data_IF_900834241305
#
_entry.id   IF_900834241305
#
_cell.length_a   1.000
_cell.length_b   1.000
_cell.length_c   1.000
_cell.angle_alpha   90.00
_cell.angle_beta   90.00
_cell.angle_gamma   90.00
#
_symmetry.space_group_name_H-M   'P 1'
#
loop_
_entity.id
_entity.type
_entity.pdbx_description
1 polymer ?
2 water ?
#
# COMPACT_ATOMS: atom_id res chain seq x y z
N UNK A 2 -4.22 -20.49 -0.69
CA UNK A 2 -2.94 -19.74 -0.48
C UNK A 2 -3.09 -18.72 0.65
N UNK A 3 -2.03 -18.55 1.46
CA UNK A 3 -2.11 -17.55 2.54
C UNK A 3 -2.31 -16.13 2.05
N UNK A 4 -3.04 -15.34 2.82
CA UNK A 4 -3.19 -13.92 2.54
C UNK A 4 -2.12 -13.16 3.32
N UNK A 5 -1.36 -12.32 2.64
CA UNK A 5 -0.40 -11.43 3.27
C UNK A 5 -1.10 -10.11 3.59
N UNK A 6 -0.98 -9.66 4.84
CA UNK A 6 -1.64 -8.46 5.31
C UNK A 6 -0.56 -7.52 5.84
N UNK A 7 -0.43 -6.33 5.27
CA UNK A 7 0.64 -5.44 5.67
C UNK A 7 0.28 -3.98 5.44
N UNK A 8 0.92 -3.13 6.23
CA UNK A 8 0.75 -1.69 6.11
C UNK A 8 1.01 -1.06 7.46
N UNK A 9 0.36 0.08 7.71
CA UNK A 9 0.57 0.77 8.96
C UNK A 9 -0.67 1.57 9.33
N UNK A 10 -0.82 1.79 10.62
CA UNK A 10 -1.87 2.60 11.18
C UNK A 10 -1.21 3.61 12.11
N UNK A 11 -1.65 4.85 12.02
CA UNK A 11 -1.05 5.94 12.76
C UNK A 11 -2.12 6.63 13.61
N UNK A 12 -1.69 7.40 14.60
CA UNK A 12 -2.59 8.15 15.46
C UNK A 12 -3.19 7.36 16.60
N UNK A 13 -2.68 6.15 16.83
CA UNK A 13 -3.17 5.28 17.89
C UNK A 13 -2.52 5.59 19.24
N UNK A 14 -3.21 5.24 20.31
CA UNK A 14 -2.59 5.24 21.62
C UNK A 14 -1.57 4.10 21.66
N UNK A 15 -0.51 4.29 22.45
CA UNK A 15 0.54 3.29 22.58
C UNK A 15 -0.05 1.99 23.14
N UNK A 16 0.34 0.86 22.56
CA UNK A 16 -0.09 -0.43 23.03
C UNK A 16 -0.84 -1.27 22.02
N UNK A 17 -1.58 -2.22 22.56
CA UNK A 17 -2.24 -3.27 21.80
C UNK A 17 -3.64 -2.84 21.36
N UNK A 18 -3.97 -3.05 20.10
CA UNK A 18 -5.27 -2.69 19.53
C UNK A 18 -5.86 -3.85 18.75
N UNK A 19 -7.05 -4.27 19.14
CA UNK A 19 -7.76 -5.32 18.41
C UNK A 19 -7.96 -4.95 16.94
N UNK A 20 -7.82 -5.95 16.09
CA UNK A 20 -7.72 -5.75 14.62
C UNK A 20 -8.54 -6.85 13.96
N UNK A 21 -9.70 -6.49 13.40
CA UNK A 21 -10.65 -7.50 12.91
C UNK A 21 -11.25 -7.14 11.57
N UNK A 22 -11.57 -8.17 10.79
CA UNK A 22 -12.47 -8.03 9.66
C UNK A 22 -13.86 -8.34 10.17
N UNK A 23 -14.80 -7.44 9.93
CA UNK A 23 -16.17 -7.64 10.35
C UNK A 23 -16.74 -8.96 9.85
N UNK A 24 -17.39 -9.69 10.75
CA UNK A 24 -18.06 -10.94 10.39
C UNK A 24 -17.32 -12.20 10.79
N UNK A 25 -17.80 -13.34 10.32
CA UNK A 25 -17.22 -14.63 10.69
C UNK A 25 -15.81 -14.78 10.13
N UNK A 26 -14.94 -15.42 10.90
CA UNK A 26 -13.59 -15.74 10.44
C UNK A 26 -12.69 -14.52 10.33
N UNK A 27 -12.98 -13.49 11.13
CA UNK A 27 -12.29 -12.21 10.97
C UNK A 27 -11.39 -11.71 12.07
N UNK A 28 -11.06 -12.54 13.06
CA UNK A 28 -10.28 -12.10 14.20
C UNK A 28 -8.79 -12.19 13.86
N UNK A 29 -8.26 -11.12 13.28
CA UNK A 29 -6.88 -11.15 12.76
C UNK A 29 -5.87 -11.16 13.88
N UNK A 30 -6.24 -10.60 15.01
CA UNK A 30 -5.37 -10.50 16.18
C UNK A 30 -5.31 -9.06 16.67
N UNK A 31 -4.10 -8.57 16.88
CA UNK A 31 -3.87 -7.21 17.33
C UNK A 31 -2.79 -6.54 16.53
N UNK A 32 -2.82 -5.21 16.52
CA UNK A 32 -1.69 -4.41 16.10
C UNK A 32 -1.09 -3.74 17.33
N UNK A 33 0.19 -3.44 17.26
CA UNK A 33 0.91 -2.84 18.38
C UNK A 33 1.41 -1.47 17.96
N UNK A 34 0.92 -0.45 18.64
CA UNK A 34 1.32 0.92 18.36
C UNK A 34 2.49 1.30 19.26
N UNK A 35 3.49 1.95 18.68
CA UNK A 35 4.66 2.43 19.41
C UNK A 35 4.39 3.74 20.18
N UNK A 36 5.43 4.29 20.81
CA UNK A 36 5.32 5.57 21.54
C UNK A 36 4.92 6.78 20.68
N UNK A 37 5.02 6.65 19.37
CA UNK A 37 4.61 7.67 18.42
C UNK A 37 3.20 7.41 17.88
N UNK A 38 2.56 6.34 18.35
CA UNK A 38 1.20 6.00 17.92
C UNK A 38 1.13 5.31 16.58
N UNK A 39 2.25 4.74 16.14
CA UNK A 39 2.35 4.10 14.83
C UNK A 39 2.44 2.59 15.03
N UNK A 40 1.56 1.87 14.33
CA UNK A 40 1.56 0.42 14.35
C UNK A 40 1.87 -0.10 12.95
N UNK A 41 2.97 -0.84 12.83
CA UNK A 41 3.31 -1.55 11.60
C UNK A 41 2.65 -2.91 11.64
N UNK A 42 2.15 -3.31 10.49
CA UNK A 42 1.45 -4.58 10.34
C UNK A 42 2.15 -5.41 9.28
N UNK A 43 2.44 -6.66 9.63
CA UNK A 43 2.99 -7.64 8.69
C UNK A 43 2.59 -9.04 9.16
N UNK A 44 1.47 -9.52 8.61
CA UNK A 44 0.81 -10.76 9.06
C UNK A 44 0.63 -11.66 7.83
N UNK A 45 0.72 -12.96 8.07
CA UNK A 45 0.34 -13.98 7.12
C UNK A 45 -0.87 -14.68 7.75
N UNK A 46 -1.90 -14.92 6.95
CA UNK A 46 -3.15 -15.45 7.46
C UNK A 46 -3.72 -16.46 6.47
N UNK A 47 -3.79 -17.73 6.91
CA UNK A 47 -4.28 -18.81 6.05
C UNK A 47 -5.76 -19.15 6.33
N UNK A 48 -6.40 -18.38 7.20
CA UNK A 48 -7.83 -18.54 7.50
C UNK A 48 -8.69 -17.69 6.56
N UNK A 49 -8.29 -16.44 6.35
CA UNK A 49 -9.01 -15.54 5.44
C UNK A 49 -8.63 -15.80 3.97
N UNK A 50 -9.47 -15.30 3.08
CA UNK A 50 -9.20 -15.40 1.64
C UNK A 50 -9.69 -14.17 0.91
N UNK A 51 -9.08 -13.88 -0.23
CA UNK A 51 -9.53 -12.80 -1.12
C UNK A 51 -10.42 -13.30 -2.27
N UNK A 52 -10.73 -14.59 -2.27
CA UNK A 52 -11.60 -15.14 -3.30
C UNK A 52 -12.48 -16.23 -2.73
N UNK A 53 -13.46 -16.67 -3.52
CA UNK A 53 -14.39 -17.70 -3.08
C UNK A 53 -15.56 -17.13 -2.30
N UNK A 54 -16.39 -18.03 -1.78
CA UNK A 54 -17.65 -17.63 -1.15
C UNK A 54 -17.49 -16.91 0.20
N UNK A 55 -16.30 -17.00 0.80
CA UNK A 55 -16.01 -16.27 2.04
C UNK A 55 -14.94 -15.19 1.85
N UNK A 56 -14.78 -14.72 0.62
CA UNK A 56 -13.85 -13.63 0.34
C UNK A 56 -14.09 -12.43 1.25
N UNK A 57 -13.01 -11.82 1.73
CA UNK A 57 -13.14 -10.62 2.58
C UNK A 57 -13.23 -9.32 1.77
N UNK A 58 -13.15 -9.42 0.44
CA UNK A 58 -13.36 -8.25 -0.41
C UNK A 58 -14.74 -7.66 -0.13
N UNK A 59 -14.76 -6.35 0.13
CA UNK A 59 -15.99 -5.65 0.46
C UNK A 59 -16.42 -5.71 1.92
N UNK A 60 -15.70 -6.49 2.74
CA UNK A 60 -15.94 -6.47 4.16
C UNK A 60 -15.20 -5.30 4.79
N UNK A 61 -15.63 -4.92 5.99
CA UNK A 61 -15.05 -3.80 6.69
C UNK A 61 -13.94 -4.26 7.64
N UNK A 62 -12.79 -3.62 7.53
CA UNK A 62 -11.67 -3.84 8.43
C UNK A 62 -11.76 -2.81 9.54
N UNK A 63 -11.56 -3.23 10.78
CA UNK A 63 -11.64 -2.32 11.92
C UNK A 63 -10.44 -2.46 12.84
N UNK A 64 -10.12 -1.37 13.53
CA UNK A 64 -9.14 -1.36 14.59
C UNK A 64 -9.75 -0.66 15.80
N UNK A 65 -9.64 -1.29 16.97
CA UNK A 65 -10.12 -0.70 18.21
C UNK A 65 -9.23 0.46 18.58
N UNK A 66 -9.81 1.64 18.76
CA UNK A 66 -9.03 2.81 19.16
C UNK A 66 -8.62 2.74 20.63
N UNK A 67 -9.39 2.05 21.46
CA UNK A 67 -9.01 1.84 22.86
C UNK A 67 -7.95 0.73 22.91
N UNK A 68 -6.84 1.00 23.59
CA UNK A 68 -5.78 0.02 23.76
C UNK A 68 -6.20 -1.05 24.76
N UNK A 69 -5.70 -2.26 24.56
CA UNK A 69 -5.95 -3.37 25.46
C UNK A 69 -7.20 -4.14 25.08
N UNK A 70 -7.60 -5.07 25.94
CA UNK A 70 -8.77 -5.92 25.67
C UNK A 70 -10.08 -5.36 26.26
N UNK A 71 -10.08 -4.09 26.65
CA UNK A 71 -11.22 -3.47 27.35
C UNK A 71 -12.42 -3.10 26.49
N UNK A 72 -13.55 -2.87 27.16
CA UNK A 72 -14.83 -2.55 26.50
C UNK A 72 -15.00 -1.06 26.19
N UNK A 73 -15.98 -0.74 25.36
CA UNK A 73 -16.36 0.65 25.08
C UNK A 73 -15.45 1.40 24.11
N UNK A 74 -14.72 0.65 23.29
CA UNK A 74 -13.83 1.24 22.30
C UNK A 74 -14.59 1.79 21.09
N UNK A 75 -14.08 2.90 20.58
CA UNK A 75 -14.48 3.45 19.30
C UNK A 75 -13.63 2.71 18.25
N UNK A 76 -14.01 2.79 16.98
CA UNK A 76 -13.30 2.09 15.90
C UNK A 76 -12.81 3.06 14.84
N UNK A 77 -11.66 2.73 14.27
CA UNK A 77 -11.29 3.22 12.95
C UNK A 77 -11.59 2.10 11.98
N UNK A 78 -12.10 2.45 10.81
CA UNK A 78 -12.60 1.42 9.89
C UNK A 78 -12.41 1.83 8.45
N UNK A 79 -12.44 0.83 7.58
CA UNK A 79 -12.45 1.06 6.15
C UNK A 79 -12.85 -0.19 5.43
N UNK A 80 -13.43 -0.03 4.25
CA UNK A 80 -13.89 -1.17 3.47
C UNK A 80 -12.71 -1.73 2.67
N UNK A 81 -12.59 -3.06 2.63
CA UNK A 81 -11.55 -3.72 1.85
C UNK A 81 -11.93 -3.68 0.38
N UNK A 82 -11.18 -2.88 -0.39
CA UNK A 82 -11.47 -2.67 -1.80
C UNK A 82 -10.49 -3.38 -2.70
N UNK A 83 -10.96 -3.73 -3.90
CA UNK A 83 -10.12 -4.40 -4.88
C UNK A 83 -9.07 -3.44 -5.40
N UNK A 84 -7.83 -3.90 -5.50
CA UNK A 84 -6.76 -3.20 -6.18
C UNK A 84 -6.36 -4.00 -7.43
N UNK A 85 -5.87 -3.32 -8.47
CA UNK A 85 -5.41 -4.04 -9.67
C UNK A 85 -4.17 -4.88 -9.33
N UNK A 86 -4.19 -6.15 -9.71
CA UNK A 86 -3.04 -7.02 -9.48
C UNK A 86 -2.43 -7.49 -10.79
N UNK A 87 -1.18 -7.94 -10.72
CA UNK A 87 -0.51 -8.58 -11.84
C UNK A 87 -1.02 -10.00 -12.00
N UNK A 88 -0.47 -10.71 -12.98
CA UNK A 88 -0.88 -12.10 -13.26
C UNK A 88 -0.76 -12.99 -12.02
N UNK A 89 -1.76 -13.83 -11.80
CA UNK A 89 -1.73 -14.83 -10.73
C UNK A 89 -1.70 -14.33 -9.29
N UNK A 90 -2.22 -13.13 -9.05
CA UNK A 90 -2.36 -12.62 -7.68
C UNK A 90 -3.61 -11.75 -7.56
N UNK A 91 -4.21 -11.75 -6.38
CA UNK A 91 -5.29 -10.86 -6.05
C UNK A 91 -4.76 -9.88 -5.00
N UNK A 92 -5.09 -8.61 -5.13
CA UNK A 92 -4.67 -7.59 -4.18
C UNK A 92 -5.88 -6.74 -3.77
N UNK A 93 -5.85 -6.29 -2.52
CA UNK A 93 -6.88 -5.42 -1.97
C UNK A 93 -6.27 -4.43 -0.99
N UNK A 94 -7.00 -3.36 -0.74
CA UNK A 94 -6.54 -2.28 0.12
C UNK A 94 -7.70 -1.74 0.95
N UNK A 95 -7.46 -1.55 2.23
CA UNK A 95 -8.39 -0.87 3.11
C UNK A 95 -7.76 0.41 3.62
N UNK A 96 -8.46 1.51 3.42
CA UNK A 96 -8.06 2.80 3.95
C UNK A 96 -8.84 3.01 5.23
N UNK A 97 -8.13 3.00 6.36
CA UNK A 97 -8.77 3.13 7.67
C UNK A 97 -8.85 4.58 8.08
N UNK A 98 -10.01 4.99 8.56
CA UNK A 98 -10.21 6.32 9.10
C UNK A 98 -10.93 6.20 10.44
N UNK A 99 -10.42 6.92 11.42
CA UNK A 99 -11.05 7.00 12.73
C UNK A 99 -11.05 8.43 13.23
N UNK A 100 -11.13 8.56 14.55
CA UNK A 100 -11.21 9.87 15.20
C UNK A 100 -9.86 10.54 15.33
N UNK A 101 -9.88 11.87 15.34
CA UNK A 101 -8.65 12.66 15.45
C UNK A 101 -7.62 12.19 14.43
N UNK A 102 -6.42 11.81 14.90
CA UNK A 102 -5.34 11.47 13.97
C UNK A 102 -5.35 10.01 13.48
N UNK A 103 -6.33 9.18 13.88
CA UNK A 103 -6.27 7.75 13.54
C UNK A 103 -6.56 7.51 12.06
N UNK A 104 -5.57 6.98 11.37
CA UNK A 104 -5.71 6.65 9.96
C UNK A 104 -4.65 5.63 9.59
N UNK A 105 -4.93 4.85 8.56
CA UNK A 105 -3.94 3.94 8.04
C UNK A 105 -4.31 3.34 6.71
N UNK A 106 -3.38 2.56 6.17
CA UNK A 106 -3.58 1.86 4.91
C UNK A 106 -3.09 0.43 5.14
N UNK A 107 -3.98 -0.53 4.88
CA UNK A 107 -3.65 -1.95 5.02
C UNK A 107 -3.87 -2.64 3.68
N UNK A 108 -2.82 -3.33 3.24
CA UNK A 108 -2.81 -4.06 1.97
C UNK A 108 -3.01 -5.55 2.21
N UNK A 109 -3.68 -6.20 1.26
CA UNK A 109 -3.93 -7.63 1.31
C UNK A 109 -3.50 -8.21 -0.04
N UNK A 110 -2.79 -9.33 -0.01
CA UNK A 110 -2.35 -9.98 -1.23
C UNK A 110 -2.40 -11.48 -1.10
N UNK A 111 -2.81 -12.13 -2.18
CA UNK A 111 -2.96 -13.59 -2.20
C UNK A 111 -2.66 -14.13 -3.58
N UNK A 112 -1.78 -15.13 -3.64
CA UNK A 112 -1.47 -15.77 -4.92
C UNK A 112 -2.70 -16.53 -5.42
N UNK A 113 -2.93 -16.49 -6.74
CA UNK A 113 -4.16 -17.01 -7.31
C UNK A 113 -4.00 -18.48 -7.69
N UNK B 1 19.34 -9.87 -7.91
CA UNK B 1 18.28 -10.06 -6.89
C UNK B 1 16.95 -10.35 -7.58
N UNK B 2 15.92 -10.68 -6.81
CA UNK B 2 14.62 -11.04 -7.37
C UNK B 2 13.98 -9.81 -8.01
N UNK B 3 13.05 -10.02 -8.95
CA UNK B 3 12.32 -8.86 -9.50
C UNK B 3 11.51 -8.13 -8.43
N UNK B 4 11.17 -6.87 -8.70
CA UNK B 4 10.36 -6.07 -7.80
C UNK B 4 8.99 -5.84 -8.44
N UNK B 5 7.94 -6.10 -7.67
CA UNK B 5 6.58 -5.80 -8.07
C UNK B 5 6.25 -4.38 -7.63
N UNK B 6 5.65 -3.62 -8.53
CA UNK B 6 5.32 -2.22 -8.29
C UNK B 6 3.83 -2.06 -8.59
N UNK B 7 3.07 -1.59 -7.61
CA UNK B 7 1.65 -1.47 -7.80
C UNK B 7 1.01 -0.42 -6.90
N UNK B 8 -0.12 0.10 -7.36
CA UNK B 8 -0.87 1.10 -6.63
C UNK B 8 -1.70 1.92 -7.56
N UNK B 9 -1.98 3.14 -7.16
CA UNK B 9 -2.80 4.01 -7.99
C UNK B 9 -2.44 5.47 -7.76
N UNK B 10 -2.69 6.27 -8.78
CA UNK B 10 -2.45 7.71 -8.73
C UNK B 10 -3.71 8.37 -9.24
N UNK B 11 -4.17 9.41 -8.55
CA UNK B 11 -5.37 10.12 -8.96
C UNK B 11 -5.08 11.59 -9.20
N UNK B 12 -6.04 12.27 -9.81
CA UNK B 12 -5.94 13.70 -10.09
C UNK B 12 -5.15 14.01 -11.35
N UNK B 13 -4.87 12.97 -12.14
CA UNK B 13 -4.11 13.14 -13.36
C UNK B 13 -4.98 13.54 -14.55
N UNK B 14 -4.37 14.19 -15.53
CA UNK B 14 -5.03 14.40 -16.81
C UNK B 14 -5.07 13.08 -17.55
N UNK B 15 -6.14 12.87 -18.32
CA UNK B 15 -6.31 11.64 -19.07
C UNK B 15 -5.12 11.42 -20.01
N UNK B 16 -4.62 10.18 -20.05
CA UNK B 16 -3.55 9.80 -20.98
C UNK B 16 -2.31 9.27 -20.29
N UNK B 17 -1.20 9.31 -21.02
CA UNK B 17 0.09 8.75 -20.58
C UNK B 17 0.89 9.74 -19.75
N UNK B 18 1.52 9.24 -18.69
CA UNK B 18 2.33 10.06 -17.80
C UNK B 18 3.66 9.39 -17.47
N UNK B 19 4.75 10.12 -17.65
CA UNK B 19 6.08 9.63 -17.30
C UNK B 19 6.16 9.23 -15.83
N UNK B 20 6.89 8.16 -15.56
CA UNK B 20 6.89 7.51 -14.25
C UNK B 20 8.26 6.92 -14.02
N UNK B 21 9.00 7.47 -13.05
CA UNK B 21 10.31 6.93 -12.76
C UNK B 21 10.97 7.35 -11.47
N UNK B 22 12.09 6.68 -11.19
CA UNK B 22 12.86 6.87 -9.99
C UNK B 22 14.03 7.80 -10.26
N UNK B 23 14.00 8.97 -9.66
CA UNK B 23 15.09 9.93 -9.84
C UNK B 23 16.37 9.46 -9.16
N UNK B 24 17.51 9.64 -9.84
CA UNK B 24 18.81 9.39 -9.24
C UNK B 24 19.19 7.92 -9.13
N UNK B 25 18.40 7.04 -9.73
CA UNK B 25 18.74 5.64 -9.77
C UNK B 25 18.55 5.17 -11.21
N UNK B 26 17.47 4.45 -11.48
CA UNK B 26 17.25 3.85 -12.79
C UNK B 26 16.44 4.69 -13.76
N UNK B 27 15.85 5.77 -13.25
CA UNK B 27 14.99 6.60 -14.10
C UNK B 27 13.73 5.85 -14.51
N UNK B 28 13.48 5.80 -15.82
CA UNK B 28 12.18 5.36 -16.39
C UNK B 28 11.67 3.97 -15.93
N UNK B 29 10.52 3.94 -15.24
CA UNK B 29 9.78 2.70 -14.96
C UNK B 29 8.77 2.37 -16.06
N UNK B 30 8.54 3.31 -16.97
CA UNK B 30 7.54 3.16 -18.01
C UNK B 30 6.29 3.96 -17.67
N UNK B 31 5.65 4.53 -18.68
CA UNK B 31 4.50 5.41 -18.50
C UNK B 31 3.34 4.72 -17.78
N UNK B 32 2.63 5.49 -16.96
CA UNK B 32 1.34 5.06 -16.44
C UNK B 32 0.23 5.70 -17.29
N UNK B 33 -0.94 5.08 -17.27
CA UNK B 33 -2.09 5.56 -18.06
C UNK B 33 -3.23 5.98 -17.14
N UNK B 34 -3.59 7.26 -17.20
CA UNK B 34 -4.71 7.80 -16.45
C UNK B 34 -5.98 7.72 -17.28
N UNK B 35 -7.06 7.27 -16.67
CA UNK B 35 -8.33 7.12 -17.37
C UNK B 35 -9.10 8.45 -17.39
N UNK B 36 -10.34 8.41 -17.88
CA UNK B 36 -11.15 9.61 -18.02
C UNK B 36 -11.42 10.31 -16.69
N UNK B 37 -11.36 9.55 -15.60
CA UNK B 37 -11.56 10.11 -14.26
C UNK B 37 -10.25 10.57 -13.61
N UNK B 38 -9.16 10.54 -14.37
CA UNK B 38 -7.86 10.95 -13.87
C UNK B 38 -7.16 9.95 -12.99
N UNK B 39 -7.61 8.69 -13.02
CA UNK B 39 -7.02 7.63 -12.21
C UNK B 39 -6.14 6.72 -13.06
N UNK B 40 -4.92 6.52 -12.59
CA UNK B 40 -3.98 5.57 -13.17
C UNK B 40 -3.76 4.44 -12.18
N UNK B 41 -4.13 3.23 -12.58
CA UNK B 41 -3.85 2.02 -11.81
C UNK B 41 -2.54 1.44 -12.32
N UNK B 42 -1.65 1.09 -11.40
CA UNK B 42 -0.31 0.64 -11.72
C UNK B 42 -0.13 -0.79 -11.24
N UNK B 43 0.34 -1.66 -12.12
CA UNK B 43 0.72 -3.02 -11.74
C UNK B 43 1.76 -3.53 -12.71
N UNK B 44 3.02 -3.50 -12.27
CA UNK B 44 4.12 -3.93 -13.11
C UNK B 44 5.15 -4.71 -12.32
N UNK B 45 6.03 -5.35 -13.07
CA UNK B 45 7.16 -6.07 -12.50
C UNK B 45 8.39 -5.59 -13.23
N UNK B 46 9.44 -5.29 -12.46
CA UNK B 46 10.68 -4.75 -12.99
C UNK B 46 11.83 -5.59 -12.43
N UNK B 47 12.64 -6.14 -13.34
CA UNK B 47 13.72 -7.02 -12.98
C UNK B 47 15.11 -6.35 -12.97
N UNK B 48 15.13 -5.03 -13.12
CA UNK B 48 16.37 -4.28 -13.00
C UNK B 48 16.47 -3.62 -11.63
N UNK B 49 15.40 -2.97 -11.18
CA UNK B 49 15.40 -2.28 -9.90
C UNK B 49 15.46 -3.29 -8.74
N UNK B 50 15.86 -2.81 -7.57
CA UNK B 50 15.97 -3.64 -6.38
C UNK B 50 15.69 -2.82 -5.14
N UNK B 51 15.18 -3.47 -4.09
CA UNK B 51 14.93 -2.82 -2.81
C UNK B 51 16.01 -3.12 -1.76
N UNK B 52 17.01 -3.90 -2.14
CA UNK B 52 18.16 -4.17 -1.29
C UNK B 52 19.42 -4.15 -2.13
N UNK B 53 20.56 -4.21 -1.45
CA UNK B 53 21.84 -4.28 -2.10
C UNK B 53 22.34 -2.89 -2.47
N UNK B 54 23.45 -2.86 -3.20
CA UNK B 54 24.15 -1.60 -3.48
C UNK B 54 23.47 -0.71 -4.52
N UNK B 55 22.41 -1.21 -5.14
CA UNK B 55 21.57 -0.40 -6.02
C UNK B 55 20.15 -0.23 -5.48
N UNK B 56 19.97 -0.44 -4.19
CA UNK B 56 18.64 -0.27 -3.60
C UNK B 56 18.05 1.07 -3.93
N UNK B 57 16.77 1.08 -4.28
CA UNK B 57 16.07 2.34 -4.54
C UNK B 57 15.32 2.88 -3.31
N UNK B 58 15.46 2.20 -2.17
CA UNK B 58 14.94 2.73 -0.90
C UNK B 58 15.59 4.09 -0.65
N UNK B 59 14.79 5.10 -0.35
CA UNK B 59 15.28 6.45 -0.13
C UNK B 59 15.39 7.30 -1.38
N UNK B 60 15.14 6.72 -2.56
CA UNK B 60 15.08 7.49 -3.79
C UNK B 60 13.70 8.09 -3.95
N UNK B 61 13.61 9.12 -4.79
CA UNK B 61 12.35 9.82 -5.02
C UNK B 61 11.70 9.30 -6.30
N UNK B 62 10.46 8.82 -6.16
CA UNK B 62 9.61 8.43 -7.28
C UNK B 62 8.88 9.66 -7.80
N UNK B 63 8.86 9.83 -9.11
CA UNK B 63 8.23 10.99 -9.72
C UNK B 63 7.27 10.57 -10.83
N UNK B 64 6.18 11.30 -10.94
CA UNK B 64 5.28 11.17 -12.06
C UNK B 64 5.16 12.55 -12.73
N UNK B 65 5.23 12.55 -14.06
CA UNK B 65 4.99 13.78 -14.82
C UNK B 65 3.50 14.11 -14.77
N UNK B 66 3.16 15.30 -14.26
CA UNK B 66 1.77 15.75 -14.24
C UNK B 66 1.27 16.13 -15.64
N UNK B 67 2.18 16.48 -16.55
CA UNK B 67 1.82 16.73 -17.95
C UNK B 67 1.73 15.39 -18.68
N UNK B 68 0.67 15.22 -19.47
CA UNK B 68 0.48 14.00 -20.26
C UNK B 68 1.40 14.00 -21.49
N UNK B 69 1.97 12.84 -21.82
CA UNK B 69 2.82 12.71 -23.00
C UNK B 69 4.28 13.09 -22.75
N UNK B 70 5.06 13.16 -23.83
CA UNK B 70 6.52 13.29 -23.73
C UNK B 70 7.07 14.72 -23.90
N UNK B 71 6.20 15.72 -23.79
CA UNK B 71 6.62 17.11 -23.95
C UNK B 71 7.33 17.64 -22.72
N UNK B 72 8.32 18.52 -22.92
CA UNK B 72 9.06 19.13 -21.82
C UNK B 72 8.18 20.09 -21.01
N UNK B 73 8.69 20.50 -19.84
CA UNK B 73 8.01 21.50 -19.01
C UNK B 73 7.01 20.92 -18.00
N UNK B 74 7.01 19.61 -17.81
CA UNK B 74 6.09 19.00 -16.86
C UNK B 74 6.43 19.33 -15.42
N UNK B 75 5.42 19.69 -14.63
CA UNK B 75 5.58 19.67 -13.18
C UNK B 75 5.55 18.21 -12.72
N UNK B 76 6.03 17.97 -11.52
CA UNK B 76 6.17 16.62 -10.97
C UNK B 76 5.37 16.47 -9.68
N UNK B 77 4.68 15.34 -9.55
CA UNK B 77 4.25 14.85 -8.25
C UNK B 77 5.30 13.83 -7.85
N UNK B 78 5.61 13.77 -6.55
CA UNK B 78 6.71 12.95 -6.11
C UNK B 78 6.55 12.48 -4.67
N UNK B 79 7.32 11.47 -4.34
CA UNK B 79 7.39 10.96 -2.99
C UNK B 79 8.62 10.08 -2.81
N UNK B 80 9.16 10.08 -1.61
CA UNK B 80 10.32 9.24 -1.30
C UNK B 80 9.87 7.80 -1.06
N UNK B 81 10.63 6.87 -1.61
CA UNK B 81 10.38 5.45 -1.43
C UNK B 81 10.84 5.06 -0.01
N UNK B 82 9.86 4.81 0.85
CA UNK B 82 10.15 4.53 2.25
C UNK B 82 9.96 3.06 2.59
N UNK B 83 10.80 2.55 3.50
CA UNK B 83 10.73 1.15 3.88
C UNK B 83 9.42 0.86 4.63
N UNK B 84 8.88 -0.32 4.37
CA UNK B 84 7.73 -0.84 5.10
C UNK B 84 8.12 -2.16 5.75
N UNK B 85 7.54 -2.46 6.90
CA UNK B 85 7.79 -3.73 7.58
C UNK B 85 7.35 -4.93 6.73
N UNK B 86 8.23 -5.91 6.59
CA UNK B 86 7.93 -7.14 5.86
C UNK B 86 8.30 -8.36 6.70
N UNK B 87 7.92 -9.54 6.22
CA UNK B 87 8.36 -10.81 6.83
C UNK B 87 9.81 -11.12 6.50
N UNK B 88 10.32 -12.22 7.06
CA UNK B 88 11.73 -12.59 6.93
C UNK B 88 12.17 -12.74 5.47
N UNK B 89 11.29 -13.31 4.65
CA UNK B 89 11.60 -13.57 3.25
C UNK B 89 11.20 -12.49 2.25
N UNK B 90 11.16 -11.23 2.69
CA UNK B 90 10.75 -10.15 1.79
C UNK B 90 11.22 -8.75 2.20
N UNK B 91 11.19 -7.86 1.21
CA UNK B 91 11.35 -6.43 1.45
C UNK B 91 10.17 -5.71 0.81
N UNK B 92 9.65 -4.72 1.51
CA UNK B 92 8.56 -3.92 1.00
C UNK B 92 8.85 -2.44 1.21
N UNK B 93 8.27 -1.62 0.36
CA UNK B 93 8.41 -0.18 0.44
C UNK B 93 7.19 0.50 -0.13
N UNK B 94 7.03 1.77 0.21
CA UNK B 94 5.87 2.54 -0.21
C UNK B 94 6.29 3.97 -0.51
N UNK B 95 5.81 4.51 -1.62
CA UNK B 95 5.97 5.94 -1.91
C UNK B 95 4.62 6.61 -1.94
N UNK B 96 4.48 7.66 -1.13
CA UNK B 96 3.27 8.48 -1.14
C UNK B 96 3.55 9.65 -2.05
N UNK B 97 2.83 9.71 -3.17
CA UNK B 97 3.06 10.74 -4.16
C UNK B 97 2.17 11.94 -3.86
N UNK B 98 2.77 13.11 -3.86
CA UNK B 98 2.04 14.36 -3.66
C UNK B 98 2.55 15.37 -4.66
N UNK B 99 1.61 16.15 -5.19
CA UNK B 99 1.95 17.17 -6.17
C UNK B 99 0.92 18.29 -6.13
N UNK B 100 0.67 18.89 -7.28
CA UNK B 100 -0.19 20.06 -7.38
C UNK B 100 -1.65 19.67 -7.50
N UNK B 101 -2.51 20.55 -6.98
CA UNK B 101 -3.94 20.33 -7.00
C UNK B 101 -4.28 18.91 -6.59
N UNK B 102 -4.95 18.16 -7.47
CA UNK B 102 -5.50 16.91 -7.00
C UNK B 102 -4.57 15.70 -7.13
N UNK B 103 -3.35 15.90 -7.64
CA UNK B 103 -2.47 14.76 -7.95
C UNK B 103 -1.89 14.14 -6.70
N UNK B 104 -2.23 12.89 -6.47
CA UNK B 104 -1.74 12.16 -5.32
C UNK B 104 -1.92 10.69 -5.55
N UNK B 105 -1.06 9.91 -4.90
CA UNK B 105 -1.08 8.47 -5.10
C UNK B 105 -0.29 7.72 -4.06
N UNK B 106 -0.43 6.40 -4.10
CA UNK B 106 0.31 5.50 -3.25
C UNK B 106 0.83 4.39 -4.14
N UNK B 107 2.15 4.20 -4.13
CA UNK B 107 2.78 3.16 -4.92
C UNK B 107 3.57 2.25 -4.00
N UNK B 108 3.26 0.95 -4.08
CA UNK B 108 3.89 -0.10 -3.29
C UNK B 108 4.94 -0.83 -4.09
N UNK B 109 6.00 -1.26 -3.41
CA UNK B 109 7.09 -2.03 -3.99
C UNK B 109 7.30 -3.26 -3.13
N UNK B 110 7.45 -4.41 -3.77
CA UNK B 110 7.70 -5.66 -3.03
C UNK B 110 8.71 -6.53 -3.75
N UNK B 111 9.61 -7.13 -2.96
CA UNK B 111 10.67 -7.99 -3.49
C UNK B 111 10.91 -9.19 -2.58
N UNK B 112 10.87 -10.39 -3.15
CA UNK B 112 11.16 -11.61 -2.39
C UNK B 112 12.66 -11.68 -2.09
N UNK B 113 13.04 -12.24 -0.94
CA UNK B 113 14.45 -12.44 -0.61
C UNK B 113 14.98 -13.72 -1.25
N UNK B 114 16.26 -13.70 -1.64
CA UNK B 114 16.86 -14.81 -2.37
C UNK B 114 18.38 -14.71 -2.37
#
# INVERSE_FOLDING_TARGET
MAPVKVWGSIKGLTEGLHGFHVHGAGGDLGNVTADKDGVADVSIEDSVISLSGDHSIIGRTLVVHEKAGAGAGSRLASGVIGIAQAGAGATKAVAVLKGDGPVQGIINFEQKES
MAPVKVWGSIKGLTEGLHGFHVHGAGGDLGNVTADKDGVADVSIEDSVISLSGDHSIIGRTLVVHEKAGAGAGSRLASGVIGIAQAGAGATKAVAVLKGDGPVQGIINFEQKES
#
